data_IF_700567345552
#
_entry.id   IF_700567345552
#
_cell.length_a   1.000
_cell.length_b   1.000
_cell.length_c   1.000
_cell.angle_alpha   90.00
_cell.angle_beta   90.00
_cell.angle_gamma   90.00
#
_symmetry.space_group_name_H-M   'P 1'
#
loop_
_entity.id
_entity.type
_entity.pdbx_description
1 polymer ?
#
# COMPACT_ATOMS: atom_id res chain seq x y z
N UNK A 1 -12.21 -22.22 -4.02
CA UNK A 1 -10.75 -22.01 -3.64
C UNK A 1 -9.95 -21.48 -4.53
N UNK A 2 -10.33 -21.30 -5.98
CA UNK A 2 -9.45 -20.29 -6.54
C UNK A 2 -9.99 -19.03 -7.24
N UNK A 3 -11.19 -18.83 -6.80
CA UNK A 3 -12.14 -17.49 -6.90
C UNK A 3 -11.61 -16.07 -5.92
N UNK A 4 -11.34 -16.61 -4.68
CA UNK A 4 -10.55 -15.89 -3.30
C UNK A 4 -9.73 -15.19 -4.04
N UNK A 5 -8.57 -15.89 -4.10
CA UNK A 5 -7.01 -15.71 -4.52
C UNK A 5 -7.27 -14.35 -6.26
N UNK A 6 -7.46 -14.98 -6.76
CA UNK A 6 -8.27 -13.62 -7.76
C UNK A 6 -8.60 -12.71 -7.55
N UNK A 7 -9.88 -12.50 -6.50
CA UNK A 7 -10.35 -11.52 -6.00
C UNK A 7 -8.84 -10.85 -5.22
N UNK A 8 -8.31 -11.19 -4.26
CA UNK A 8 -7.35 -10.69 -3.47
C UNK A 8 -6.33 -9.99 -4.34
N UNK A 9 -5.53 -10.96 -5.38
CA UNK A 9 -4.95 -10.45 -6.09
C UNK A 9 -5.56 -9.13 -7.25
N UNK A 10 -6.75 -8.92 -7.44
CA UNK A 10 -7.30 -7.81 -8.03
C UNK A 10 -7.36 -6.47 -6.96
N UNK A 11 -7.97 -6.68 -5.73
CA UNK A 11 -7.60 -5.90 -4.82
C UNK A 11 -6.24 -5.16 -4.88
N UNK A 12 -5.45 -5.88 -4.58
CA UNK A 12 -4.19 -5.92 -4.59
C UNK A 12 -3.31 -4.46 -5.36
N UNK A 13 -3.67 -5.31 -6.98
CA UNK A 13 -3.27 -4.26 -8.06
C UNK A 13 -4.12 -3.09 -8.30
N UNK A 14 -5.55 -2.98 -7.60
CA UNK A 14 -5.81 -1.73 -8.07
C UNK A 14 -5.39 -0.62 -6.61
N UNK A 15 -5.01 -1.42 -5.37
CA UNK A 15 -4.54 -0.37 -4.58
C UNK A 15 -3.22 -0.15 -5.19
N UNK A 16 -2.12 -1.03 -5.79
CA UNK A 16 -0.97 0.02 -6.89
C UNK A 16 -1.49 0.95 -7.14
N UNK A 17 -2.17 0.64 -8.30
CA UNK A 17 -2.66 1.35 -9.57
C UNK A 17 -2.85 2.87 -8.48
N UNK A 18 -3.92 2.95 -7.52
CA UNK A 18 -4.48 4.21 -6.98
C UNK A 18 -3.21 4.57 -6.31
N UNK A 19 -2.20 3.57 -5.56
CA UNK A 19 -0.89 4.52 -4.80
C UNK A 19 -0.39 4.71 -5.88
N UNK A 20 -0.18 4.33 -6.98
CA UNK A 20 1.13 5.04 -7.99
C UNK A 20 0.74 6.23 -8.75
N UNK A 21 -1.47 6.23 -8.91
CA UNK A 21 -1.72 7.56 -9.23
C UNK A 21 -1.57 8.99 -8.10
N UNK A 22 -1.89 8.67 -6.71
CA UNK A 22 -1.75 9.30 -5.82
C UNK A 22 -0.10 10.12 -5.52
N UNK A 23 0.72 8.64 -5.39
CA UNK A 23 1.96 9.30 -5.51
C UNK A 23 2.53 10.23 -6.77
N UNK A 24 1.59 10.61 -8.30
CA UNK A 24 1.76 12.01 -8.58
C UNK A 24 1.55 12.88 -7.71
N UNK A 25 3.00 13.96 -7.46
CA UNK A 25 2.86 15.09 -6.70
C UNK A 25 2.07 16.29 -7.38
N UNK A 26 0.82 15.98 -7.75
CA UNK A 26 0.45 17.16 -8.70
C UNK A 26 -0.52 17.70 -7.51
N UNK A 27 -1.46 17.42 -7.38
CA UNK A 27 -2.07 17.86 -5.71
C UNK A 27 -1.52 18.88 -5.18
N UNK A 28 -0.73 18.45 -4.31
CA UNK A 28 0.04 19.77 -3.35
C UNK A 28 1.25 20.04 -3.25
N UNK A 29 2.13 20.04 -4.96
CA UNK A 29 2.81 20.81 -5.48
C UNK A 29 3.13 22.38 -5.29
N UNK A 30 1.94 23.03 -5.38
CA UNK A 30 2.18 24.69 -4.92
C UNK A 30 1.27 24.83 -3.52
N UNK A 31 0.87 23.89 -2.55
CA UNK A 31 0.77 24.17 -1.31
C UNK A 31 1.09 24.24 -0.41
N UNK A 32 1.43 25.86 0.09
CA UNK A 32 2.91 26.03 1.14
C UNK A 32 2.21 25.59 2.52
N UNK A 33 1.02 25.27 2.90
CA UNK A 33 0.47 25.10 3.95
C UNK A 33 1.08 24.40 4.93
N UNK A 34 1.65 24.27 6.07
CA UNK A 34 2.26 23.36 7.08
C UNK A 34 1.16 22.70 8.01
N UNK A 35 1.30 21.69 8.09
CA UNK A 35 0.78 20.01 8.81
C UNK A 35 1.70 20.13 9.91
N UNK A 36 0.85 20.36 11.55
CA UNK A 36 1.64 20.95 12.74
C UNK A 36 2.31 21.69 12.76
N UNK A 37 2.35 22.59 11.97
CA UNK A 37 3.30 23.82 12.24
C UNK A 37 4.55 24.13 11.60
N UNK A 38 4.72 22.92 11.46
CA UNK A 38 6.11 22.05 11.25
C UNK A 38 6.84 21.59 9.71
N UNK A 39 5.78 20.74 9.14
CA UNK A 39 5.84 19.88 7.88
C UNK A 39 5.05 20.64 6.98
N UNK A 40 5.30 20.68 5.54
CA UNK A 40 4.72 21.30 4.31
C UNK A 40 3.68 20.19 3.89
N UNK A 41 2.54 20.76 3.80
CA UNK A 41 1.53 19.26 3.26
C UNK A 41 1.84 18.82 2.45
N UNK A 42 2.70 18.82 1.13
CA UNK A 42 3.24 18.12 0.17
C UNK A 42 3.99 17.07 0.54
N UNK A 43 4.88 17.43 1.67
CA UNK A 43 5.52 15.91 2.63
C UNK A 43 4.83 14.97 2.79
N UNK A 44 3.71 16.14 3.80
CA UNK A 44 3.04 15.00 4.50
C UNK A 44 2.15 13.92 3.93
N UNK A 45 2.19 14.12 2.83
CA UNK A 45 1.26 13.87 1.74
C UNK A 45 2.05 12.60 1.07
N UNK A 46 3.51 13.20 1.05
CA UNK A 46 4.09 11.99 0.48
C UNK A 46 4.96 10.97 1.88
N UNK A 47 4.70 10.81 2.82
CA UNK A 47 4.94 10.43 3.97
C UNK A 47 3.45 9.46 4.15
N UNK A 48 2.13 10.09 4.13
CA UNK A 48 1.32 9.34 3.80
C UNK A 48 1.48 7.79 2.91
N UNK A 49 1.53 8.47 1.80
CA UNK A 49 1.50 7.30 0.44
C UNK A 49 2.05 5.88 0.95
N UNK A 50 3.38 6.81 1.28
CA UNK A 50 4.50 5.63 1.97
C UNK A 50 4.06 4.41 3.18
N UNK A 51 3.88 5.21 3.91
CA UNK A 51 3.02 4.32 4.80
C UNK A 51 1.71 3.46 3.85
N UNK A 52 0.63 4.35 3.42
CA UNK A 52 0.28 3.07 2.72
C UNK A 52 0.44 1.74 2.01
N UNK A 53 1.81 2.47 0.93
CA UNK A 53 2.89 1.43 0.33
C UNK A 53 3.11 0.14 1.48
N UNK A 54 3.79 0.29 2.37
CA UNK A 54 3.95 -0.55 3.16
C UNK A 54 2.60 -1.20 3.91
N UNK A 55 1.71 -0.62 3.97
CA UNK A 55 0.04 -1.09 4.75
C UNK A 55 -0.42 -2.72 3.41
N UNK A 56 -0.11 -1.91 2.33
CA UNK A 56 -0.43 -2.62 0.85
C UNK A 56 0.36 -3.75 1.28
N UNK A 57 2.03 -3.58 0.80
CA UNK A 57 2.79 -4.60 1.41
C UNK A 57 2.65 -5.62 2.22
N UNK A 58 2.43 -5.61 3.26
CA UNK A 58 2.22 -6.63 4.34
C UNK A 58 0.52 -7.23 4.05
N UNK A 59 -0.66 -6.48 3.41
CA UNK A 59 -1.63 -7.23 2.79
C UNK A 59 -1.25 -8.63 1.99
N UNK A 60 -0.55 -8.12 0.58
CA UNK A 60 -0.12 -9.02 0.00
C UNK A 60 0.76 -9.43 0.29
N UNK A 61 1.53 -9.79 1.08
CA UNK A 61 2.44 -10.88 1.16
C UNK A 61 1.63 -11.72 2.31
N UNK A 62 0.47 -11.61 2.95
CA UNK A 62 -0.34 -12.33 3.93
C UNK A 62 -0.84 -13.10 3.03
N UNK A 63 -1.36 -12.45 1.70
CA UNK A 63 -2.23 -13.21 0.74
C UNK A 63 -1.49 -13.95 -0.30
N UNK A 64 -0.42 -13.38 -0.46
CA UNK A 64 0.51 -14.17 -1.55
C UNK A 64 1.52 -15.28 -1.26
N UNK A 65 1.45 -15.48 0.60
CA UNK A 65 2.34 -16.33 1.44
C UNK A 65 1.58 -16.71 2.83
N UNK A 66 0.86 -17.34 2.72
CA UNK A 66 -0.08 -17.86 3.62
C UNK A 66 0.77 -18.88 4.42
N UNK A 67 1.07 -18.22 5.86
CA UNK A 67 1.92 -19.39 6.42
C UNK A 67 1.31 -21.21 7.10
N UNK A 68 0.40 -21.41 7.00
CA UNK A 68 -0.38 -22.62 6.75
C UNK A 68 0.11 -22.77 6.12
N UNK A 69 0.56 -22.88 4.45
CA UNK A 69 0.84 -23.76 3.87
C UNK A 69 2.42 -24.34 4.00
N UNK A 70 2.90 -23.80 4.81
CA UNK A 70 4.56 -24.22 4.96
C UNK A 70 4.62 -25.61 6.11
N UNK A 71 3.30 -26.18 6.38
CA UNK A 71 3.06 -27.58 7.55
C UNK A 71 3.53 -28.63 6.78
N UNK A 72 4.20 -29.16 6.22
CA UNK A 72 4.36 -30.50 5.59
C UNK A 72 6.24 -30.15 5.19
N UNK A 73 6.91 -30.82 5.36
CA UNK A 73 7.09 -32.57 6.51
C UNK A 73 7.91 -32.58 7.30
N UNK A 74 7.53 -33.53 9.01
CA UNK A 74 8.22 -33.86 9.34
C UNK A 74 8.79 -35.31 8.94
N UNK A 75 10.32 -35.41 8.56
CA UNK A 75 11.33 -36.03 7.95
C UNK A 75 12.16 -36.81 8.95
#
# INVERSE_FOLDING_TARGET
MTQDIRRGTRIIWIGVIVLIVLRQDLWFWNDPSLVFGILPVGLAWQIAISIAAAILWIIATKIAWPADEMQEEPR
#
